data_IF_873231158260
#
_entry.id   IF_873231158260
#
_cell.length_a   1.000
_cell.length_b   1.000
_cell.length_c   1.000
_cell.angle_alpha   90.00
_cell.angle_beta   90.00
_cell.angle_gamma   90.00
#
_symmetry.space_group_name_H-M   'P 1'
#
loop_
_entity.id
_entity.type
_entity.pdbx_description
1 polymer ?
#
# COMPACT_ATOMS: atom_id res chain seq x y z
N UNK A 1 -34.30 -47.08 13.12
CA UNK A 1 -33.45 -45.95 14.35
C UNK A 1 -32.75 -45.29 13.13
N UNK A 2 -32.74 -44.50 12.78
CA UNK A 2 -31.67 -43.82 11.71
C UNK A 2 -30.21 -42.77 12.50
N UNK A 3 -29.27 -43.73 12.16
CA UNK A 3 -27.71 -43.10 13.26
C UNK A 3 -27.84 -41.67 12.82
N UNK A 4 -27.47 -40.89 13.41
CA UNK A 4 -27.14 -39.62 13.25
C UNK A 4 -25.74 -39.87 13.20
N UNK A 5 -24.99 -40.18 12.29
CA UNK A 5 -23.28 -40.02 11.92
C UNK A 5 -22.89 -38.37 12.54
N UNK A 6 -22.53 -38.26 14.06
CA UNK A 6 -22.03 -36.81 13.99
C UNK A 6 -21.08 -37.12 13.08
N UNK A 7 -20.85 -36.14 11.94
CA UNK A 7 -19.64 -35.44 11.72
C UNK A 7 -18.50 -35.13 12.50
N UNK A 8 -17.16 -35.76 12.28
CA UNK A 8 -16.08 -35.48 12.65
C UNK A 8 -16.32 -33.80 12.94
N UNK A 9 -16.20 -33.08 14.28
CA UNK A 9 -15.59 -31.85 14.22
C UNK A 9 -14.51 -31.86 13.52
N UNK A 10 -14.52 -30.50 12.18
CA UNK A 10 -13.54 -30.85 11.61
C UNK A 10 -12.31 -29.97 11.95
N UNK A 11 -11.50 -30.97 12.60
CA UNK A 11 -10.93 -30.57 13.41
C UNK A 11 -9.27 -29.32 12.49
N UNK A 12 -9.52 -28.37 13.22
CA UNK A 12 -9.11 -27.18 11.89
C UNK A 12 -7.96 -26.78 12.57
N UNK A 13 -6.11 -27.04 12.13
CA UNK A 13 -5.29 -27.34 12.93
C UNK A 13 -5.16 -26.29 13.75
N UNK A 14 -4.07 -26.22 14.79
CA UNK A 14 -4.13 -24.92 15.76
C UNK A 14 -2.93 -23.94 14.75
N UNK A 15 -1.87 -24.25 13.80
CA UNK A 15 -1.32 -23.22 13.36
C UNK A 15 -2.20 -22.23 12.45
N UNK A 16 -3.74 -22.79 11.65
CA UNK A 16 -4.46 -22.46 10.84
C UNK A 16 -5.43 -21.32 12.28
N UNK A 17 -6.14 -21.72 13.06
CA UNK A 17 -6.28 -20.99 14.10
C UNK A 17 -5.51 -19.87 14.53
N UNK A 18 -4.00 -20.50 15.07
CA UNK A 18 -3.54 -19.14 14.98
C UNK A 18 -3.27 -17.65 14.08
N UNK A 19 -3.19 -18.26 13.21
CA UNK A 19 -2.47 -17.68 12.01
C UNK A 19 -4.12 -17.14 11.33
N UNK A 20 -5.66 -17.49 11.77
CA UNK A 20 -6.66 -16.32 11.91
C UNK A 20 -6.84 -15.27 12.96
N UNK A 21 -6.57 -15.99 13.67
CA UNK A 21 -6.53 -15.05 15.38
C UNK A 21 -5.57 -13.94 15.30
N UNK A 22 -4.45 -14.35 14.39
CA UNK A 22 -3.18 -13.24 14.01
C UNK A 22 -4.18 -11.89 13.15
N UNK A 23 -4.46 -12.63 12.02
CA UNK A 23 -5.13 -12.08 10.92
C UNK A 23 -6.55 -11.14 11.67
N UNK A 24 -7.14 -12.00 12.83
CA UNK A 24 -8.53 -11.28 13.06
C UNK A 24 -7.82 -9.73 13.99
N UNK A 25 -6.78 -9.84 15.05
CA UNK A 25 -5.89 -9.29 15.64
C UNK A 25 -5.19 -7.82 14.52
N UNK A 26 -5.01 -8.45 13.66
CA UNK A 26 -4.41 -7.24 12.33
C UNK A 26 -5.36 -6.44 11.96
N UNK A 27 -6.49 -6.83 11.93
CA UNK A 27 -7.88 -6.09 11.60
C UNK A 27 -9.06 -5.57 13.00
N UNK A 28 -8.28 -5.58 13.11
CA UNK A 28 -8.70 -4.64 15.16
C UNK A 28 -8.65 -2.85 14.48
N UNK A 29 -9.51 -2.27 14.65
CA UNK A 29 -9.46 -1.38 14.20
C UNK A 29 -8.46 -0.35 15.47
N UNK A 30 -7.38 -0.28 14.72
CA UNK A 30 -6.56 0.71 15.63
C UNK A 30 -6.97 2.52 15.84
N UNK A 31 -6.88 2.85 16.68
CA UNK A 31 -7.53 4.53 16.89
C UNK A 31 -6.56 5.48 15.87
N UNK A 32 -7.71 6.08 14.79
CA UNK A 32 -7.23 6.85 13.84
C UNK A 32 -7.31 8.32 14.57
N UNK A 33 -5.85 9.12 15.11
CA UNK A 33 -5.82 10.34 15.02
C UNK A 33 -5.85 10.94 13.98
N UNK A 34 -6.15 12.33 13.78
CA UNK A 34 -6.99 13.45 12.92
C UNK A 34 -5.81 13.68 12.46
N UNK A 35 -4.44 13.95 12.85
CA UNK A 35 -3.18 13.96 11.97
C UNK A 35 -2.86 13.01 11.09
N UNK A 36 -3.42 11.31 11.77
CA UNK A 36 -2.72 10.08 10.31
C UNK A 36 -3.99 9.71 9.79
N UNK A 37 -5.11 10.54 10.02
CA UNK A 37 -5.94 11.02 8.57
C UNK A 37 -5.35 11.66 7.78
N UNK A 38 -5.10 12.83 7.66
CA UNK A 38 -4.86 13.86 7.21
C UNK A 38 -3.69 13.44 6.54
N UNK A 39 -2.60 12.83 7.19
CA UNK A 39 -1.12 12.07 6.00
C UNK A 39 -1.86 11.12 5.59
N UNK A 40 -2.71 9.74 6.30
CA UNK A 40 -2.98 8.54 4.84
C UNK A 40 -3.54 9.67 3.78
N UNK A 41 -4.82 11.22 3.83
CA UNK A 41 -5.53 11.17 2.70
C UNK A 41 -4.04 11.78 1.35
N UNK A 42 -3.44 12.51 2.34
CA UNK A 42 -2.24 13.41 1.62
C UNK A 42 -1.59 11.82 1.04
N UNK A 43 -0.84 10.76 1.43
CA UNK A 43 -0.11 9.63 0.75
C UNK A 43 -1.14 8.89 -0.40
N UNK A 44 -2.48 9.01 0.16
CA UNK A 44 -3.42 8.35 -0.99
C UNK A 44 -3.77 8.81 -2.34
N UNK A 45 -4.15 10.56 -2.00
CA UNK A 45 -4.37 11.32 -3.26
C UNK A 45 -2.77 11.58 -3.81
N UNK A 46 -1.82 11.80 -3.03
CA UNK A 46 -0.64 11.51 -3.65
C UNK A 46 0.13 10.68 -4.42
N UNK A 47 -0.46 9.51 -4.13
CA UNK A 47 -0.37 7.96 -4.78
C UNK A 47 -1.27 7.83 -6.05
N UNK A 48 -1.91 8.21 -5.83
CA UNK A 48 -3.59 8.31 -7.10
C UNK A 48 -2.36 9.71 -7.61
N UNK A 49 -2.17 10.42 -7.56
CA UNK A 49 -1.42 11.49 -8.70
C UNK A 49 0.04 11.33 -9.29
N UNK A 50 1.03 10.49 -8.63
CA UNK A 50 1.91 9.89 -8.79
C UNK A 50 2.06 8.82 -9.82
N UNK A 51 1.03 7.32 -9.93
CA UNK A 51 0.70 7.05 -10.62
C UNK A 51 0.20 7.62 -12.30
N UNK A 52 -0.65 8.74 -11.77
CA UNK A 52 -1.56 9.30 -13.15
C UNK A 52 -0.35 10.14 -13.61
N UNK A 53 0.56 10.71 -12.77
CA UNK A 53 1.74 11.65 -13.71
C UNK A 53 2.79 10.65 -14.39
N UNK A 54 2.99 9.75 -13.81
CA UNK A 54 4.13 8.58 -14.35
C UNK A 54 3.44 8.43 -15.74
N UNK A 55 2.16 7.52 -15.57
CA UNK A 55 1.48 7.19 -16.71
C UNK A 55 1.40 8.64 -17.85
N UNK A 56 1.40 9.64 -17.37
CA UNK A 56 1.60 10.15 -18.62
C UNK A 56 2.55 11.09 -19.00
N UNK A 57 3.48 10.56 -18.05
CA UNK A 57 4.83 11.19 -18.75
C UNK A 57 5.24 10.15 -19.50
N UNK A 58 5.14 8.95 -19.27
CA UNK A 58 5.71 7.76 -20.33
C UNK A 58 4.82 7.51 -21.47
N UNK A 59 3.95 7.63 -21.50
CA UNK A 59 2.74 7.92 -22.41
C UNK A 59 3.38 9.01 -23.61
N UNK A 60 3.05 10.01 -23.07
CA UNK A 60 5.01 11.23 -23.58
C UNK A 60 5.57 11.11 -24.21
N UNK A 61 6.32 10.44 -23.66
CA UNK A 61 7.83 9.43 -24.65
C UNK A 61 8.87 10.14 -23.38
N UNK A 62 8.51 10.63 -21.98
CA UNK A 62 9.46 10.74 -21.04
C UNK A 62 10.34 8.90 -20.52
N UNK A 63 11.50 9.00 -20.37
CA UNK A 63 12.21 8.10 -19.68
C UNK A 63 11.35 7.86 -18.20
N UNK A 64 11.17 6.55 -17.84
CA UNK A 64 11.26 6.56 -16.29
C UNK A 64 12.77 6.64 -15.70
N UNK A 65 12.39 7.05 -14.56
CA UNK A 65 14.13 7.49 -13.84
C UNK A 65 14.31 6.22 -12.77
N UNK A 66 13.44 5.44 -11.81
CA UNK A 66 13.36 4.38 -11.58
C UNK A 66 13.51 3.43 -11.77
N UNK A 67 14.50 2.40 -11.54
CA UNK A 67 14.77 1.09 -12.25
C UNK A 67 13.92 0.16 -11.56
N UNK A 68 12.83 0.48 -10.84
CA UNK A 68 12.00 -0.77 -9.80
C UNK A 68 10.72 -0.35 -10.80
N UNK A 69 10.47 0.90 -10.90
CA UNK A 69 9.44 1.53 -11.38
C UNK A 69 9.60 1.20 -13.16
N UNK A 70 10.51 1.18 -13.94
CA UNK A 70 10.98 0.34 -15.37
C UNK A 70 10.72 -0.90 -15.14
N UNK A 71 11.62 -1.81 -14.70
CA UNK A 71 10.98 -3.43 -14.42
C UNK A 71 9.70 -3.71 -14.14
N UNK A 72 8.88 -2.72 -13.13
CA UNK A 72 7.53 -3.36 -13.13
C UNK A 72 6.78 -3.05 -14.33
N UNK A 73 6.70 -1.83 -15.02
CA UNK A 73 6.50 -1.55 -16.77
C UNK A 73 6.66 -2.54 -17.63
N UNK A 74 8.28 -2.74 -17.43
CA UNK A 74 8.66 -4.35 -18.61
C UNK A 74 8.08 -5.64 -18.06
N UNK A 75 7.89 -5.73 -17.07
CA UNK A 75 6.89 -7.36 -16.57
C UNK A 75 5.54 -7.18 -16.70
N UNK A 76 4.45 -5.95 -16.17
CA UNK A 76 3.48 -5.80 -16.47
C UNK A 76 2.78 -4.67 -17.34
N UNK A 77 3.48 -4.18 -18.37
CA UNK A 77 3.03 -2.85 -18.88
C UNK A 77 2.83 -2.06 -17.45
N UNK A 78 1.84 -0.58 -18.37
CA UNK A 78 1.50 0.71 -17.52
C UNK A 78 0.78 0.11 -16.30
N UNK A 79 -0.11 -0.86 -16.16
CA UNK A 79 -0.90 -0.99 -14.99
C UNK A 79 0.47 -1.52 -13.93
N UNK A 80 1.81 -1.73 -14.33
CA UNK A 80 3.07 -1.91 -13.46
C UNK A 80 3.08 -0.75 -12.43
N UNK A 81 2.96 0.16 -12.85
CA UNK A 81 3.38 1.49 -12.31
C UNK A 81 1.86 1.37 -10.60
N UNK A 82 1.06 1.29 -10.93
CA UNK A 82 -0.09 1.04 -10.10
C UNK A 82 -0.37 -0.18 -9.26
N UNK A 83 0.69 -1.61 -9.74
CA UNK A 83 0.78 -2.65 -9.36
C UNK A 83 2.27 -2.07 -8.00
N UNK A 84 3.04 -1.31 -8.49
CA UNK A 84 3.70 -0.72 -7.91
C UNK A 84 3.92 -0.07 -6.89
N UNK A 85 3.18 0.90 -6.75
CA UNK A 85 2.45 1.32 -5.95
C UNK A 85 1.48 1.12 -4.72
N UNK A 86 0.71 0.32 -5.08
CA UNK A 86 -0.11 -0.80 -4.00
C UNK A 86 0.89 -1.37 -3.55
N UNK A 87 1.74 -2.18 -3.79
CA UNK A 87 3.10 -2.73 -3.05
C UNK A 87 3.55 -1.54 -1.62
N UNK A 88 3.57 -0.58 -1.94
CA UNK A 88 4.23 -0.08 -1.34
C UNK A 88 3.38 1.16 -0.22
N UNK A 89 2.19 0.98 -1.19
CA UNK A 89 1.38 1.17 0.43
C UNK A 89 0.32 0.02 1.06
N UNK A 90 0.95 -1.38 0.55
CA UNK A 90 0.55 -2.41 1.85
C UNK A 90 1.63 -2.29 2.76
N UNK A 91 2.99 -2.38 2.04
CA UNK A 91 3.99 -2.27 3.16
C UNK A 91 4.15 -1.25 3.98
N UNK A 92 3.36 0.14 3.77
CA UNK A 92 3.01 1.16 4.38
C UNK A 92 2.14 0.94 5.55
N UNK A 93 0.97 0.06 5.07
CA UNK A 93 0.12 -0.55 6.27
C UNK A 93 0.66 -1.33 7.57
N UNK A 94 1.39 -2.11 6.75
CA UNK A 94 1.50 -2.55 8.01
C UNK A 94 2.65 -2.21 8.51
N UNK A 95 3.49 -1.68 7.99
CA UNK A 95 4.60 -0.83 8.83
C UNK A 95 4.24 0.16 10.42
N UNK A 96 2.62 0.94 9.74
CA UNK A 96 2.51 1.99 10.21
C UNK A 96 1.56 1.12 11.69
N UNK A 97 1.10 0.18 11.31
CA UNK A 97 0.46 -0.99 11.92
C UNK A 97 1.18 -1.58 13.13
N UNK A 98 2.41 -2.04 12.94
CA UNK A 98 3.12 -2.50 13.97
C UNK A 98 3.97 -1.66 14.25
N UNK A 99 3.69 -0.30 14.36
CA UNK A 99 4.81 0.57 15.13
C UNK A 99 3.95 1.08 16.09
N UNK A 100 4.65 1.74 17.15
CA UNK A 100 4.25 2.51 17.83
C UNK A 100 4.16 3.94 17.80
N UNK A 101 3.03 4.63 18.86
CA UNK A 101 2.43 5.57 17.98
C UNK A 101 3.45 6.95 17.01
N UNK A 102 4.33 6.96 17.95
CA UNK A 102 5.26 7.90 17.41
C UNK A 102 6.08 7.67 16.38
N UNK A 103 6.34 6.38 16.73
CA UNK A 103 7.33 6.13 15.39
C UNK A 103 6.11 5.47 13.97
N UNK A 104 5.22 4.97 13.94
CA UNK A 104 3.85 4.69 13.25
C UNK A 104 3.76 6.71 12.23
N UNK A 105 3.85 7.54 13.01
CA UNK A 105 3.29 8.94 12.48
C UNK A 105 4.67 9.39 11.86
N UNK A 106 5.73 8.73 12.53
CA UNK A 106 6.86 9.22 11.81
C UNK A 106 7.27 8.73 10.00
N UNK A 107 6.91 7.57 10.19
CA UNK A 107 6.97 6.90 8.95
C UNK A 107 6.22 7.01 7.78
N UNK A 108 4.39 7.29 8.54
CA UNK A 108 3.57 7.67 7.48
C UNK A 108 3.72 9.52 7.44
N UNK A 109 4.58 10.24 8.25
CA UNK A 109 4.70 11.40 8.13
C UNK A 109 6.07 11.81 6.45
N UNK A 110 7.30 10.91 6.69
CA UNK A 110 7.87 10.43 6.29
C UNK A 110 8.02 10.45 4.22
N UNK A 111 6.92 9.22 4.45
CA UNK A 111 6.56 8.86 3.55
C UNK A 111 5.64 10.03 2.91
N UNK A 112 4.55 10.22 3.61
CA UNK A 112 4.19 11.74 2.63
C UNK A 112 4.61 12.64 2.13
N UNK A 113 5.81 12.84 3.00
CA UNK A 113 6.75 13.89 2.43
C UNK A 113 7.35 13.20 1.21
N UNK A 114 7.47 12.25 1.08
CA UNK A 114 8.71 11.54 0.03
C UNK A 114 7.65 11.57 -1.24
N UNK A 115 6.11 11.16 -1.00
CA UNK A 115 5.23 11.14 -1.90
C UNK A 115 5.31 12.61 -2.54
N UNK A 116 4.64 13.32 -1.82
CA UNK A 116 4.61 15.17 -2.12
C UNK A 116 5.93 15.71 -3.12
N UNK A 117 6.90 15.19 -2.88
CA UNK A 117 8.13 15.54 -3.55
C UNK A 117 8.20 14.87 -4.91
N UNK A 118 7.89 13.53 -4.81
CA UNK A 118 7.87 12.87 -6.40
C UNK A 118 6.79 13.29 -7.09
N UNK A 119 5.73 14.11 -6.34
CA UNK A 119 4.40 14.00 -7.22
C UNK A 119 5.06 15.83 -7.80
N UNK A 120 5.36 16.77 -7.33
CA UNK A 120 5.46 17.78 -7.50
C UNK A 120 6.37 17.64 -8.54
N UNK A 121 7.62 16.48 -8.77
CA UNK A 121 9.02 16.26 -9.94
C UNK A 121 8.30 15.84 -10.84
N UNK A 122 7.20 14.97 -10.76
CA UNK A 122 6.63 14.61 -11.76
C UNK A 122 5.66 15.67 -12.53
N UNK A 123 5.01 16.42 -12.08
CA UNK A 123 4.16 17.82 -12.17
C UNK A 123 5.19 18.63 -12.51
N UNK A 124 6.24 19.11 -12.39
CA UNK A 124 7.26 19.67 -13.08
C UNK A 124 7.89 19.36 -13.95
N UNK A 125 8.09 18.14 -14.18
CA UNK A 125 8.68 17.68 -15.66
C UNK A 125 7.47 17.48 -16.75
N UNK A 126 6.35 17.25 -16.41
CA UNK A 126 5.32 17.12 -17.19
C UNK A 126 5.14 18.48 -17.95
N UNK A 127 5.12 19.94 -17.03
CA UNK A 127 5.05 20.89 -17.38
C UNK A 127 6.41 21.31 -17.97
N UNK A 128 7.44 20.81 -18.46
CA UNK A 128 8.33 21.34 -19.31
C UNK A 128 9.03 22.21 -18.21
N UNK A 129 9.20 22.29 -17.02
CA UNK A 129 10.15 23.10 -16.34
C UNK A 129 11.04 21.89 -16.15
#
# INVERSE_FOLDING_TARGET
MIEFRTLPERVVPTWFQDGLATFEAFLEPRPLFEADVVLWTVVLVGSALDVVTTMVGTAAGLPEGNAVARAFMTTYGTPGIGALKLVALVALVIAWHYLAEQSARLVLGGFAIVTLVVVGLNTVTLAGL
#
